data_IF_440337222473
#
_entry.id   IF_440337222473
#
_cell.length_a   1.000
_cell.length_b   1.000
_cell.length_c   1.000
_cell.angle_alpha   90.00
_cell.angle_beta   90.00
_cell.angle_gamma   90.00
#
_symmetry.space_group_name_H-M   'P 1'
#
loop_
_entity.id
_entity.type
_entity.pdbx_description
1 polymer ?
#
# COMPACT_ATOMS: atom_id res chain seq x y z
N UNK A 1 5.75 -18.72 18.77
CA UNK A 1 5.52 -17.90 18.26
C UNK A 1 3.88 -18.56 16.95
N UNK A 2 2.91 -17.63 16.80
CA UNK A 2 1.85 -17.55 16.13
C UNK A 2 1.30 -16.75 14.97
N UNK A 3 0.87 -17.45 13.94
CA UNK A 3 0.62 -16.93 13.20
C UNK A 3 -0.88 -15.75 13.24
N UNK A 4 -0.80 -14.63 13.20
CA UNK A 4 -2.00 -13.72 13.37
C UNK A 4 -2.49 -13.32 12.14
N UNK A 5 -3.81 -12.80 11.63
CA UNK A 5 -4.90 -12.30 11.54
C UNK A 5 -5.36 -10.89 11.73
N UNK A 6 -5.54 -10.38 10.85
CA UNK A 6 -6.05 -8.59 11.31
C UNK A 6 -7.62 -8.81 10.94
N UNK A 7 -8.19 -7.72 11.65
CA UNK A 7 -9.62 -7.69 11.45
C UNK A 7 -9.44 -6.24 11.92
N UNK A 8 -9.91 -5.28 10.80
CA UNK A 8 -10.32 -3.86 10.61
C UNK A 8 -11.79 -3.48 10.63
N UNK A 9 -12.36 -2.56 11.73
CA UNK A 9 -13.54 -1.47 10.97
C UNK A 9 -13.27 -0.10 11.89
N UNK A 10 -13.36 0.54 10.63
CA UNK A 10 -12.66 2.09 10.71
C UNK A 10 -11.21 1.83 10.95
N UNK A 11 -11.41 3.05 11.73
CA UNK A 11 -9.96 2.75 12.94
C UNK A 11 -9.70 1.97 13.69
N UNK A 12 -10.11 0.89 13.90
CA UNK A 12 -10.08 -0.45 14.96
C UNK A 12 -9.51 -1.47 14.56
N UNK A 13 -8.13 -2.20 15.05
CA UNK A 13 -7.83 -3.43 14.31
C UNK A 13 -7.28 -4.13 15.22
N UNK A 14 -7.72 -5.24 14.96
CA UNK A 14 -7.91 -6.42 15.86
C UNK A 14 -7.14 -7.24 15.25
N UNK A 15 -5.97 -7.71 15.92
CA UNK A 15 -4.95 -8.96 15.57
C UNK A 15 -5.93 -10.37 16.70
N UNK A 16 -5.53 -11.29 15.82
CA UNK A 16 -6.13 -12.33 15.84
C UNK A 16 -5.43 -13.68 15.82
N UNK A 17 -5.03 -14.79 16.64
CA UNK A 17 -4.59 -15.74 16.57
C UNK A 17 -5.19 -16.72 15.03
N UNK A 18 -4.26 -16.83 14.25
CA UNK A 18 -5.26 -17.53 13.15
C UNK A 18 -6.00 -18.95 13.48
N UNK A 19 -5.84 -19.64 14.49
CA UNK A 19 -6.21 -20.95 15.50
C UNK A 19 -7.53 -20.71 16.07
N UNK A 20 -7.80 -19.07 16.51
CA UNK A 20 -8.93 -18.71 16.83
C UNK A 20 -10.37 -18.35 16.03
N UNK A 21 -10.55 -19.56 15.59
CA UNK A 21 -11.68 -19.69 14.58
C UNK A 21 -12.63 -18.76 14.81
N UNK A 22 -13.32 -19.04 16.39
CA UNK A 22 -14.21 -19.04 16.99
C UNK A 22 -14.76 -17.21 16.71
N UNK A 23 -14.02 -16.57 17.59
CA UNK A 23 -13.23 -15.29 17.41
C UNK A 23 -13.18 -14.47 16.30
N UNK A 24 -12.75 -14.82 15.19
CA UNK A 24 -12.58 -14.67 13.79
C UNK A 24 -14.47 -14.62 13.15
N UNK A 25 -15.29 -15.45 13.70
CA UNK A 25 -16.38 -15.36 13.38
C UNK A 25 -17.36 -14.09 14.21
N UNK A 26 -16.67 -14.07 15.24
CA UNK A 26 -17.83 -12.99 16.28
C UNK A 26 -17.45 -11.74 15.80
N UNK A 27 -15.96 -11.67 15.15
CA UNK A 27 -15.74 -10.33 14.70
C UNK A 27 -16.05 -9.96 13.32
N UNK A 28 -16.51 -10.86 12.15
CA UNK A 28 -16.83 -10.78 11.13
C UNK A 28 -18.40 -10.33 11.68
N UNK A 29 -19.29 -11.13 12.14
CA UNK A 29 -20.62 -10.56 12.77
C UNK A 29 -20.58 -9.08 13.18
N UNK A 30 -19.91 -8.30 14.02
CA UNK A 30 -19.48 -7.34 14.46
C UNK A 30 -19.23 -6.22 13.18
N UNK A 31 -19.12 -6.68 11.82
CA UNK A 31 -18.62 -6.10 11.12
C UNK A 31 -17.45 -5.18 11.02
N UNK A 32 -16.10 -6.52 11.50
CA UNK A 32 -14.80 -6.34 11.28
C UNK A 32 -14.61 -6.96 9.90
N UNK A 33 -13.76 -6.82 8.98
CA UNK A 33 -13.26 -7.22 7.52
C UNK A 33 -12.47 -7.62 7.86
N UNK A 34 -11.58 -8.83 7.27
CA UNK A 34 -10.74 -9.75 7.10
C UNK A 34 -9.79 -8.70 6.59
N UNK A 35 -8.69 -8.31 7.02
CA UNK A 35 -7.28 -7.73 6.00
C UNK A 35 -6.59 -8.69 5.53
N UNK A 36 -5.62 -9.16 4.13
CA UNK A 36 -5.16 -9.87 3.50
C UNK A 36 -3.85 -10.06 4.39
N UNK A 37 -3.15 -9.07 4.74
CA UNK A 37 -1.89 -9.30 5.65
C UNK A 37 -2.20 -10.15 7.10
N UNK A 38 -1.17 -11.04 7.07
CA UNK A 38 -1.02 -12.24 7.90
C UNK A 38 0.57 -11.67 8.87
N UNK A 39 0.54 -12.41 9.95
CA UNK A 39 2.36 -12.10 10.36
C UNK A 39 2.33 -13.01 11.93
N UNK A 40 3.99 -13.80 11.26
CA UNK A 40 3.81 -14.94 12.67
C UNK A 40 4.78 -14.16 13.70
N UNK A 41 3.88 -13.51 14.86
CA UNK A 41 4.63 -12.72 16.38
C UNK A 41 4.42 -13.68 17.43
N UNK A 42 5.06 -13.40 18.29
CA UNK A 42 5.26 -13.71 19.84
C UNK A 42 3.70 -13.81 20.22
N UNK A 43 3.39 -12.52 20.39
CA UNK A 43 2.13 -11.90 20.77
C UNK A 43 1.03 -11.16 20.12
N UNK A 44 0.12 -10.51 20.63
CA UNK A 44 -0.77 -9.88 19.68
C UNK A 44 -0.44 -8.24 19.41
N UNK A 45 0.41 -8.36 20.67
CA UNK A 45 1.01 -6.59 20.65
C UNK A 45 2.27 -6.13 19.16
N UNK A 46 2.63 -7.40 19.35
CA UNK A 46 4.27 -7.13 18.23
C UNK A 46 3.44 -7.60 17.08
N UNK A 47 2.04 -8.27 17.02
CA UNK A 47 1.84 -8.52 15.74
C UNK A 47 0.97 -7.76 15.15
N UNK A 48 0.71 -6.27 15.85
CA UNK A 48 0.02 -5.29 16.03
C UNK A 48 0.74 -4.10 15.37
N UNK A 49 2.30 -4.24 15.89
CA UNK A 49 3.40 -3.68 15.42
C UNK A 49 3.75 -3.75 14.25
N UNK A 50 3.75 -4.75 14.15
CA UNK A 50 4.25 -5.40 12.41
C UNK A 50 3.60 -4.82 11.32
N UNK A 51 2.39 -5.33 11.73
CA UNK A 51 1.01 -4.52 11.14
C UNK A 51 1.30 -3.44 10.29
N UNK A 52 1.34 -2.26 11.61
CA UNK A 52 1.48 -1.10 11.49
C UNK A 52 2.89 -0.74 10.94
N UNK A 53 3.79 -1.16 10.66
CA UNK A 53 4.85 -0.93 9.40
C UNK A 53 4.48 -1.46 8.33
N UNK A 54 4.22 -2.53 8.14
CA UNK A 54 3.50 -3.09 6.65
C UNK A 54 2.59 -1.98 6.00
N UNK A 55 1.79 -1.45 6.89
CA UNK A 55 0.74 -0.28 6.39
C UNK A 55 1.30 0.92 6.24
N UNK A 56 2.83 1.42 6.85
CA UNK A 56 3.05 2.64 6.68
C UNK A 56 4.18 2.45 5.37
N UNK A 57 4.65 1.31 5.57
CA UNK A 57 5.47 1.08 3.92
C UNK A 57 4.75 1.18 2.84
N UNK A 58 3.64 0.60 2.85
CA UNK A 58 2.28 0.30 1.87
C UNK A 58 2.11 1.75 1.39
N UNK A 59 1.91 2.68 2.42
CA UNK A 59 1.53 3.77 1.79
C UNK A 59 2.71 4.56 1.52
N UNK A 60 3.71 4.74 2.08
CA UNK A 60 4.96 5.42 1.25
C UNK A 60 5.16 4.63 -0.37
N UNK A 61 5.24 3.78 -0.59
CA UNK A 61 5.37 2.70 -1.83
C UNK A 61 4.45 3.65 -2.91
N UNK A 62 3.27 3.38 -2.37
CA UNK A 62 2.03 4.51 -3.14
C UNK A 62 2.26 5.53 -3.39
N UNK A 63 2.78 6.59 -2.25
CA UNK A 63 2.93 7.80 -2.96
C UNK A 63 4.30 7.82 -3.46
N UNK A 64 5.26 7.23 -3.46
CA UNK A 64 6.26 7.15 -4.70
C UNK A 64 5.73 6.93 -5.96
N UNK A 65 5.07 5.67 -5.93
CA UNK A 65 4.77 5.50 -7.29
C UNK A 65 3.85 6.63 -8.01
N UNK A 66 3.33 7.40 -7.21
CA UNK A 66 1.79 8.36 -7.69
C UNK A 66 3.05 9.19 -8.12
N UNK A 67 4.23 9.13 -7.44
CA UNK A 67 5.34 10.77 -7.58
C UNK A 67 5.77 10.73 -9.19
N UNK A 68 6.47 8.97 -8.85
CA UNK A 68 7.12 9.09 -9.98
C UNK A 68 6.22 8.82 -11.16
N UNK A 69 4.89 8.04 -11.01
CA UNK A 69 3.92 8.27 -12.46
C UNK A 69 3.62 9.48 -12.90
N UNK A 70 3.56 10.65 -12.05
CA UNK A 70 3.19 12.18 -12.00
C UNK A 70 4.41 12.95 -12.81
N UNK A 71 5.82 12.72 -12.97
CA UNK A 71 6.90 12.97 -13.38
C UNK A 71 7.17 12.45 -14.60
N UNK A 72 6.67 11.36 -15.27
CA UNK A 72 6.89 10.33 -16.38
C UNK A 72 6.52 11.69 -17.67
N UNK A 73 5.33 11.88 -17.57
CA UNK A 73 4.80 12.63 -18.67
C UNK A 73 5.59 13.90 -19.02
N UNK A 74 5.99 14.82 -17.90
CA UNK A 74 6.97 15.85 -18.16
C UNK A 74 7.91 15.50 -19.08
N UNK A 75 8.93 14.37 -19.34
CA UNK A 75 9.68 14.24 -19.81
C UNK A 75 9.75 13.61 -21.38
N UNK A 76 8.24 12.91 -21.63
CA UNK A 76 7.74 13.20 -22.96
C UNK A 76 7.60 14.07 -23.56
N UNK A 77 6.48 14.78 -22.86
CA UNK A 77 6.56 16.37 -23.50
C UNK A 77 7.36 17.40 -23.89
N UNK A 78 8.75 17.35 -22.59
CA UNK A 78 9.74 18.04 -23.12
C UNK A 78 10.72 17.77 -24.14
N UNK A 79 10.57 16.22 -24.60
CA UNK A 79 11.50 15.44 -25.28
C UNK A 79 10.72 15.95 -26.66
N UNK A 80 9.02 15.87 -26.58
CA UNK A 80 8.63 16.18 -28.14
C UNK A 80 8.91 17.42 -28.60
N UNK A 81 9.14 18.68 -27.29
CA UNK A 81 9.27 20.03 -27.97
C UNK A 81 10.26 20.28 -28.31
N UNK A 82 11.55 19.42 -27.51
CA UNK A 82 12.65 19.93 -28.36
C UNK A 82 13.25 19.12 -29.43
N UNK A 83 12.56 18.14 -29.68
CA UNK A 83 12.72 17.48 -31.36
C UNK A 83 11.90 18.73 -32.10
N UNK A 84 10.46 18.80 -31.61
CA UNK A 84 9.74 19.92 -32.80
C UNK A 84 10.52 20.66 -32.82
N UNK A 85 11.38 21.81 -31.81
CA UNK A 85 11.80 22.97 -32.40
C UNK A 85 13.19 22.28 -33.11
N UNK A 86 13.90 21.33 -32.83
CA UNK A 86 14.95 21.16 -33.80
C UNK A 86 14.67 20.92 -35.19
N UNK A 87 13.46 20.45 -35.02
CA UNK A 87 12.98 20.12 -36.94
C UNK A 87 12.80 21.29 -37.57
N UNK A 88 11.83 22.21 -36.59
CA UNK A 88 11.62 23.53 -37.42
C UNK A 88 12.73 24.18 -37.73
N UNK A 89 13.94 24.46 -37.07
CA UNK A 89 15.46 25.15 -37.60
C UNK A 89 15.33 24.39 -38.84
N UNK A 90 15.78 23.42 -38.87
CA UNK A 90 15.81 22.69 -40.32
C UNK A 90 15.13 22.64 -41.13
N UNK A 91 14.22 23.38 -41.35
CA UNK A 91 13.21 23.19 -42.17
C UNK A 91 12.79 24.59 -42.92
N UNK A 92 13.37 25.08 -41.86
CA UNK A 92 13.36 27.02 -42.21
C UNK A 92 14.96 27.36 -42.89
N UNK A 93 15.84 25.91 -43.26
CA UNK A 93 17.05 26.47 -44.16
C UNK A 93 16.95 26.16 -45.35
#
# INVERSE_FOLDING_TARGET
MSDYRFYSRGKHTVALKRSDVKRASDLTEQGYKKEFEEVRASDETEALARFADIRRNQRIDQHNFLAGAATMPLIGVLTAVATFLFWRKRAGK
#
